data_IF_190023949030
#
_entry.id   IF_190023949030
#
_cell.length_a   1.000
_cell.length_b   1.000
_cell.length_c   1.000
_cell.angle_alpha   90.00
_cell.angle_beta   90.00
_cell.angle_gamma   90.00
#
_symmetry.space_group_name_H-M   'P 1'
#
loop_
_entity.id
_entity.type
_entity.pdbx_description
1 polymer ?
#
# COMPACT_ATOMS: atom_id res chain seq x y z
N UNK A 1 35.50 76.69 62.94
CA UNK A 1 34.13 76.55 63.12
C UNK A 1 33.77 77.47 62.17
N UNK A 2 33.53 79.28 61.69
CA UNK A 2 33.16 79.35 61.12
C UNK A 2 33.74 79.09 59.60
N UNK A 3 34.55 78.92 59.05
CA UNK A 3 35.11 79.03 57.88
C UNK A 3 34.45 77.53 57.48
N UNK A 4 34.64 76.19 58.25
CA UNK A 4 33.52 75.34 57.99
C UNK A 4 32.20 75.48 57.49
N UNK A 5 31.62 76.43 57.91
CA UNK A 5 30.47 77.08 57.93
C UNK A 5 30.54 77.54 56.52
N UNK A 6 31.11 78.27 56.36
CA UNK A 6 30.64 79.10 55.05
C UNK A 6 31.24 77.89 54.02
N UNK A 7 32.06 77.13 54.17
CA UNK A 7 32.59 75.66 53.09
C UNK A 7 31.36 74.92 52.92
N UNK A 8 30.27 74.99 53.43
CA UNK A 8 29.11 74.09 54.03
C UNK A 8 27.86 74.98 53.13
N UNK A 9 27.85 76.61 53.60
CA UNK A 9 26.94 77.09 52.92
C UNK A 9 27.23 77.34 50.99
N UNK A 10 28.51 77.71 51.27
CA UNK A 10 29.03 77.38 49.90
C UNK A 10 28.20 76.25 48.72
N UNK A 11 28.98 75.20 49.43
CA UNK A 11 28.52 73.83 48.72
C UNK A 11 26.99 74.05 48.60
N UNK A 12 26.02 74.27 49.45
CA UNK A 12 24.97 74.20 49.54
C UNK A 12 24.17 75.21 48.44
N UNK A 13 24.63 76.29 48.00
CA UNK A 13 24.26 77.43 47.11
C UNK A 13 24.71 76.98 46.06
N UNK A 14 25.76 76.36 45.52
CA UNK A 14 26.86 75.86 44.77
C UNK A 14 25.97 75.07 43.23
N UNK A 15 25.63 74.67 42.45
CA UNK A 15 25.29 73.56 41.37
C UNK A 15 25.76 72.30 41.98
N UNK A 16 24.12 71.66 41.92
CA UNK A 16 24.67 69.97 42.31
C UNK A 16 25.50 69.73 41.32
N UNK A 17 26.50 68.16 42.11
CA UNK A 17 26.77 67.38 40.45
C UNK A 17 25.68 66.43 40.01
N UNK A 18 26.09 66.05 38.92
CA UNK A 18 25.24 65.43 38.28
C UNK A 18 24.30 64.35 38.35
N UNK A 19 25.09 63.71 39.39
CA UNK A 19 24.60 62.43 40.05
C UNK A 19 23.18 62.26 40.91
N UNK A 20 23.34 63.79 41.56
CA UNK A 20 22.28 64.51 42.36
C UNK A 20 21.54 64.62 41.84
N UNK A 21 21.00 64.88 40.15
CA UNK A 21 19.97 65.44 39.48
C UNK A 21 19.38 64.20 38.77
N UNK A 22 17.94 64.49 39.15
CA UNK A 22 17.17 63.25 38.72
C UNK A 22 16.91 62.69 37.20
N UNK A 23 16.76 64.13 36.01
CA UNK A 23 16.79 64.00 34.63
C UNK A 23 18.19 64.59 34.56
N UNK A 24 18.80 63.69 34.06
CA UNK A 24 20.29 64.30 33.65
C UNK A 24 20.37 63.58 32.01
N UNK A 25 20.68 64.53 31.02
CA UNK A 25 21.21 64.20 29.41
C UNK A 25 22.69 63.62 29.27
N UNK A 26 22.64 63.51 28.08
CA UNK A 26 24.32 62.51 27.75
C UNK A 26 25.10 63.92 27.69
N UNK A 27 24.88 65.20 27.37
CA UNK A 27 25.71 66.22 27.20
C UNK A 27 25.79 67.23 28.61
N UNK A 28 25.14 66.68 29.34
CA UNK A 28 25.49 67.76 30.61
C UNK A 28 26.13 66.74 31.59
N UNK A 29 26.21 65.51 31.49
CA UNK A 29 27.45 64.73 32.25
C UNK A 29 28.64 65.13 31.43
N UNK A 30 29.71 64.68 32.04
CA UNK A 30 31.29 64.69 31.44
C UNK A 30 31.48 63.23 30.66
N UNK A 31 31.97 63.28 29.86
CA UNK A 31 32.44 62.14 28.80
C UNK A 31 32.65 60.78 29.40
N UNK A 32 32.41 59.66 29.72
CA UNK A 32 32.72 57.91 30.20
C UNK A 32 32.60 57.82 31.74
N UNK A 33 31.82 59.00 32.54
CA UNK A 33 31.19 59.32 33.88
C UNK A 33 30.67 58.42 34.15
N UNK A 34 29.38 57.68 33.48
CA UNK A 34 29.02 56.84 33.52
C UNK A 34 29.60 55.25 34.47
N UNK A 35 31.03 55.39 33.64
CA UNK A 35 31.89 54.12 34.31
C UNK A 35 32.14 53.93 35.39
N UNK A 36 32.31 55.47 35.94
CA UNK A 36 32.58 55.40 37.65
C UNK A 36 32.01 55.01 38.41
N UNK A 37 30.56 55.16 38.03
CA UNK A 37 29.57 55.04 38.75
C UNK A 37 28.70 54.08 39.16
N UNK A 38 28.34 53.15 39.96
CA UNK A 38 28.12 52.07 39.98
C UNK A 38 25.80 52.53 40.33
N UNK A 39 25.72 52.58 39.11
CA UNK A 39 24.42 52.84 38.97
C UNK A 39 23.49 51.46 38.67
N UNK A 40 22.42 51.08 39.69
CA UNK A 40 21.62 50.14 39.76
C UNK A 40 20.87 50.08 38.48
N UNK A 41 20.46 49.52 37.61
CA UNK A 41 19.28 49.11 36.65
C UNK A 41 18.80 47.84 37.12
N UNK A 42 17.72 47.79 36.20
CA UNK A 42 16.80 46.13 35.85
C UNK A 42 17.30 45.77 34.36
N UNK A 43 17.47 44.60 34.10
CA UNK A 43 17.28 44.24 32.88
C UNK A 43 16.24 43.26 32.21
N UNK A 44 15.79 43.95 31.16
CA UNK A 44 14.62 43.14 30.65
C UNK A 44 14.44 41.77 30.60
N UNK A 45 15.89 41.59 29.92
CA UNK A 45 16.04 39.91 29.94
C UNK A 45 17.29 38.75 30.51
N UNK A 46 16.62 37.72 30.65
CA UNK A 46 17.36 36.77 31.50
C UNK A 46 19.18 36.54 30.58
N UNK A 47 19.95 36.46 30.73
CA UNK A 47 20.99 36.36 30.23
C UNK A 47 21.03 35.03 30.61
N UNK A 48 21.78 34.68 28.88
CA UNK A 48 21.84 33.52 29.01
C UNK A 48 23.03 32.84 29.88
N UNK A 49 23.09 31.64 30.38
CA UNK A 49 23.92 31.34 31.38
C UNK A 49 25.23 30.59 30.60
N UNK A 50 26.25 31.08 31.25
CA UNK A 50 27.42 30.41 30.63
C UNK A 50 27.80 29.34 31.04
N UNK A 51 28.26 28.83 29.77
CA UNK A 51 28.84 26.94 30.04
C UNK A 51 30.18 27.06 30.59
N UNK A 52 30.03 26.78 31.92
CA UNK A 52 31.10 26.49 33.08
C UNK A 52 31.35 24.66 33.03
N UNK A 53 32.46 24.38 33.35
CA UNK A 53 33.00 23.12 33.34
C UNK A 53 31.95 22.33 34.72
N UNK A 54 31.90 23.01 35.61
CA UNK A 54 30.56 22.44 36.57
C UNK A 54 29.10 21.94 36.49
N UNK A 55 28.64 23.11 35.20
CA UNK A 55 27.82 22.53 34.87
C UNK A 55 27.70 21.35 33.66
N UNK A 56 28.75 21.08 32.99
CA UNK A 56 28.95 20.46 31.90
C UNK A 56 28.86 18.72 32.80
N UNK A 57 29.88 18.92 33.93
CA UNK A 57 29.84 17.71 35.06
C UNK A 57 28.54 17.16 35.25
N UNK A 58 27.82 17.89 35.74
CA UNK A 58 26.23 17.63 36.34
C UNK A 58 25.40 17.23 34.72
N UNK A 59 25.99 18.08 33.75
CA UNK A 59 24.99 17.01 32.58
C UNK A 59 25.43 15.45 31.92
N UNK A 60 26.63 15.24 32.44
CA UNK A 60 27.57 13.81 32.24
C UNK A 60 26.76 13.03 32.76
N UNK A 61 26.75 14.05 34.30
CA UNK A 61 26.15 12.84 35.14
C UNK A 61 25.14 11.86 35.02
N UNK A 62 23.85 13.44 34.59
CA UNK A 62 22.82 12.98 33.97
C UNK A 62 22.20 12.39 33.13
N UNK A 63 23.47 12.23 32.03
CA UNK A 63 23.67 11.06 30.93
C UNK A 63 23.94 10.19 31.56
N UNK A 64 24.95 9.66 32.40
CA UNK A 64 25.64 8.40 32.42
C UNK A 64 24.26 7.81 33.39
N UNK A 65 23.54 8.14 34.31
CA UNK A 65 22.46 8.16 34.85
C UNK A 65 21.69 7.29 33.87
N UNK A 66 21.02 7.92 32.72
CA UNK A 66 20.31 7.57 31.98
C UNK A 66 20.30 6.34 31.04
N UNK A 67 21.72 6.43 30.90
CA UNK A 67 22.26 5.45 30.28
C UNK A 67 22.06 4.30 30.91
N UNK A 68 22.51 4.47 32.49
CA UNK A 68 22.47 3.06 33.24
C UNK A 68 20.84 2.34 33.31
N UNK A 69 19.77 3.24 33.30
CA UNK A 69 18.45 3.55 33.86
C UNK A 69 17.69 2.98 32.15
N UNK A 70 18.79 3.08 30.92
CA UNK A 70 17.82 2.58 29.60
C UNK A 70 16.46 3.21 29.25
N UNK A 71 16.07 4.55 30.11
CA UNK A 71 15.33 5.39 29.36
C UNK A 71 15.57 6.36 28.33
N UNK A 72 15.36 6.05 27.48
CA UNK A 72 14.94 6.66 25.83
C UNK A 72 14.15 7.78 25.62
N UNK A 73 14.18 8.80 25.60
CA UNK A 73 12.82 9.49 24.92
C UNK A 73 12.82 9.54 23.50
N UNK A 74 13.22 8.14 22.71
CA UNK A 74 13.20 7.90 21.09
C UNK A 74 11.99 7.55 20.81
N UNK A 75 11.48 8.08 19.91
CA UNK A 75 9.92 7.93 19.13
C UNK A 75 10.27 6.21 19.06
N UNK A 76 9.60 5.24 19.71
CA UNK A 76 9.47 3.68 18.72
C UNK A 76 8.53 3.58 17.50
N UNK A 77 9.13 3.50 16.35
CA UNK A 77 8.50 3.11 14.95
C UNK A 77 7.42 1.73 15.22
N UNK A 78 6.00 2.60 14.93
CA UNK A 78 5.03 1.58 14.61
C UNK A 78 5.31 0.80 13.05
N UNK A 79 5.63 -0.65 13.83
CA UNK A 79 5.23 -1.32 12.57
C UNK A 79 4.26 -1.43 11.63
N UNK A 80 4.20 -0.78 10.82
CA UNK A 80 3.15 -1.28 9.79
C UNK A 80 2.98 -3.28 9.47
N UNK A 81 1.47 -3.69 9.67
CA UNK A 81 1.71 -4.83 9.29
C UNK A 81 2.73 -5.66 8.14
N UNK A 82 3.61 -5.85 8.12
CA UNK A 82 4.50 -6.57 7.27
C UNK A 82 3.86 -8.54 6.94
N UNK A 83 3.75 -8.67 5.59
CA UNK A 83 3.66 -10.02 5.76
C UNK A 83 4.43 -10.77 6.10
N UNK A 84 5.22 -11.01 7.06
CA UNK A 84 5.70 -11.96 7.66
C UNK A 84 5.56 -13.31 6.87
N UNK A 85 6.48 -13.79 6.25
CA UNK A 85 6.04 -15.00 5.34
C UNK A 85 6.14 -16.34 6.51
N UNK A 86 5.32 -17.43 7.13
CA UNK A 86 5.77 -17.78 7.81
C UNK A 86 6.51 -19.20 7.60
N UNK A 87 7.70 -19.08 9.07
CA UNK A 87 8.71 -19.94 9.10
C UNK A 87 8.68 -21.60 8.34
N UNK A 88 6.97 -22.00 8.76
CA UNK A 88 6.54 -23.03 8.52
C UNK A 88 6.68 -23.63 6.73
N UNK A 89 6.94 -25.04 6.58
CA UNK A 89 6.78 -25.34 5.44
C UNK A 89 5.53 -26.02 5.18
N UNK A 90 4.70 -25.84 4.21
CA UNK A 90 3.82 -25.98 3.30
C UNK A 90 2.65 -27.51 4.16
N UNK A 91 3.82 -28.28 3.89
CA UNK A 91 3.20 -29.81 3.91
C UNK A 91 2.92 -29.73 6.00
N UNK A 92 3.25 -28.47 6.68
CA UNK A 92 3.18 -28.48 8.21
C UNK A 92 2.16 -27.53 8.40
N UNK A 93 2.25 -26.90 7.46
CA UNK A 93 0.56 -25.62 7.54
C UNK A 93 -0.55 -26.94 7.19
N UNK A 94 -0.65 -27.90 6.14
CA UNK A 94 -1.39 -28.80 6.12
C UNK A 94 -1.68 -29.82 6.79
N UNK A 95 -0.54 -29.86 7.80
CA UNK A 95 -1.07 -30.80 8.99
C UNK A 95 -1.59 -30.63 9.94
N UNK A 96 -0.82 -29.22 10.28
CA UNK A 96 -1.27 -28.77 11.46
C UNK A 96 -3.11 -28.08 11.36
N UNK A 97 -3.35 -27.72 10.08
CA UNK A 97 -4.44 -27.27 9.77
C UNK A 97 -5.74 -28.56 9.79
N UNK A 98 -5.36 -29.98 8.99
CA UNK A 98 -6.24 -31.05 9.00
C UNK A 98 -6.37 -31.63 11.08
N UNK A 99 -5.27 -31.46 11.68
CA UNK A 99 -5.52 -31.22 13.12
C UNK A 99 -6.88 -30.97 13.76
N UNK A 100 -6.34 -29.40 13.42
CA UNK A 100 -6.74 -28.28 13.61
C UNK A 100 -8.43 -28.50 13.31
N UNK A 101 -8.91 -28.71 11.85
CA UNK A 101 -9.82 -28.83 11.64
C UNK A 101 -10.88 -30.17 11.95
N UNK A 102 -9.84 -31.28 12.63
CA UNK A 102 -10.41 -32.12 13.40
C UNK A 102 -11.06 -32.26 14.71
N UNK A 103 -9.96 -30.97 15.65
CA UNK A 103 -10.47 -30.84 16.54
C UNK A 103 -11.01 -29.70 17.44
N UNK A 104 -11.23 -29.02 16.53
CA UNK A 104 -12.08 -27.33 16.60
C UNK A 104 -13.60 -27.40 15.63
N UNK A 105 -14.16 -28.63 15.61
CA UNK A 105 -15.28 -28.45 15.68
C UNK A 105 -16.34 -27.46 16.61
N UNK A 106 -15.66 -27.13 17.90
CA UNK A 106 -16.12 -26.52 18.76
C UNK A 106 -16.21 -24.85 19.44
N UNK A 107 -15.36 -24.13 18.72
CA UNK A 107 -14.75 -23.37 19.63
C UNK A 107 -14.55 -21.98 18.56
N UNK A 108 -14.80 -21.96 17.32
CA UNK A 108 -15.07 -20.38 16.72
C UNK A 108 -16.46 -20.36 15.87
N UNK A 109 -17.08 -20.42 17.05
CA UNK A 109 -18.94 -19.56 16.45
C UNK A 109 -18.20 -18.13 16.40
N UNK A 110 -18.48 -17.66 15.65
CA UNK A 110 -18.45 -15.94 15.07
C UNK A 110 -19.69 -15.76 15.96
N UNK A 111 -20.03 -15.13 17.10
CA UNK A 111 -20.71 -14.54 17.11
C UNK A 111 -21.82 -14.04 16.10
N UNK A 112 -23.38 -14.59 16.08
CA UNK A 112 -24.20 -14.45 14.58
C UNK A 112 -24.29 -12.51 14.64
N UNK A 113 -24.23 -12.53 15.85
CA UNK A 113 -24.25 -10.38 15.82
C UNK A 113 -23.24 -9.29 15.32
N UNK A 114 -21.96 -10.29 14.95
CA UNK A 114 -20.82 -9.25 14.42
C UNK A 114 -21.19 -10.01 13.05
N UNK A 115 -21.79 -10.74 12.49
CA UNK A 115 -22.22 -10.99 11.08
C UNK A 115 -23.40 -10.30 10.59
N UNK A 116 -24.41 -10.27 11.31
CA UNK A 116 -25.37 -9.14 11.16
C UNK A 116 -24.97 -7.68 11.02
N UNK A 117 -23.91 -7.41 11.90
CA UNK A 117 -23.51 -5.89 11.82
C UNK A 117 -22.41 -5.62 10.44
N UNK A 118 -21.70 -6.75 9.96
CA UNK A 118 -21.28 -6.22 9.37
C UNK A 118 -21.56 -6.13 7.90
N UNK A 119 -22.57 -7.23 7.55
CA UNK A 119 -23.70 -6.77 6.60
C UNK A 119 -24.37 -5.71 6.63
N UNK A 120 -24.68 -5.04 7.78
CA UNK A 120 -25.39 -3.84 8.08
C UNK A 120 -23.91 -2.59 7.43
N UNK A 121 -22.60 -2.38 7.98
CA UNK A 121 -22.13 -1.48 7.42
C UNK A 121 -21.77 -1.69 6.50
N UNK A 122 -21.84 -2.68 5.45
CA UNK A 122 -21.48 -2.76 4.30
C UNK A 122 -22.63 -2.32 3.32
N UNK A 123 -23.70 -2.88 3.63
CA UNK A 123 -24.79 -2.01 2.92
C UNK A 123 -25.09 -0.62 2.95
N UNK A 124 -24.35 0.33 5.10
CA UNK A 124 -24.12 1.26 5.08
C UNK A 124 -23.08 2.23 3.73
N UNK A 125 -22.18 1.55 3.79
CA UNK A 125 -20.90 2.08 3.49
C UNK A 125 -21.87 2.27 1.64
N UNK A 126 -22.32 1.23 0.95
CA UNK A 126 -22.64 1.36 -0.19
C UNK A 126 -23.60 2.55 -0.76
N UNK A 127 -24.69 2.70 0.43
CA UNK A 127 -25.34 3.88 -0.06
C UNK A 127 -24.33 4.89 0.39
N UNK A 128 -23.96 5.16 1.04
CA UNK A 128 -22.92 6.47 1.54
C UNK A 128 -21.98 6.86 0.02
N UNK A 129 -21.56 6.08 -0.34
CA UNK A 129 -20.93 6.23 -1.46
C UNK A 129 -21.56 6.22 -2.45
N UNK A 130 -22.30 5.63 -2.61
CA UNK A 130 -23.57 6.49 -3.92
C UNK A 130 -23.91 7.67 -3.88
N UNK A 131 -24.11 7.96 -2.74
CA UNK A 131 -24.79 9.34 -2.15
C UNK A 131 -23.44 10.74 -1.60
N UNK A 132 -22.00 10.27 -2.18
CA UNK A 132 -21.11 11.23 -2.46
C UNK A 132 -20.39 10.97 -3.65
N UNK A 133 -20.92 10.81 -4.77
CA UNK A 133 -20.53 10.30 -6.17
C UNK A 133 -19.14 9.54 -5.91
N UNK A 134 -19.31 8.58 -4.92
CA UNK A 134 -18.00 8.11 -4.99
C UNK A 134 -16.63 8.66 -4.80
N UNK A 135 -16.84 9.72 -4.56
CA UNK A 135 -15.09 10.63 -4.02
C UNK A 135 -14.89 10.02 -2.21
N UNK A 136 -13.98 8.96 -2.20
CA UNK A 136 -14.29 8.63 -0.74
C UNK A 136 -12.35 7.89 -0.47
N UNK A 137 -12.08 7.61 0.77
CA UNK A 137 -10.49 7.06 0.76
C UNK A 137 -11.49 5.13 0.74
N UNK A 138 -10.56 4.37 -0.14
CA UNK A 138 -10.81 3.50 -0.44
C UNK A 138 -10.40 2.62 1.01
N UNK A 139 -11.53 1.15 1.25
CA UNK A 139 -11.05 0.50 2.57
C UNK A 139 -9.60 0.03 2.65
N UNK A 140 -9.08 0.18 4.00
CA UNK A 140 -7.93 -0.19 4.24
C UNK A 140 -7.50 -1.75 3.72
N UNK A 141 -6.92 -2.02 2.80
CA UNK A 141 -6.83 -3.40 2.59
C UNK A 141 -6.17 -4.73 3.52
N UNK A 142 -7.31 -5.58 3.83
CA UNK A 142 -7.18 -6.54 4.31
C UNK A 142 -6.68 -7.42 4.08
N UNK A 143 -5.60 -8.54 4.18
CA UNK A 143 -4.60 -9.29 3.68
C UNK A 143 -6.00 -10.47 3.51
N UNK A 144 -6.12 -10.79 2.38
CA UNK A 144 -7.09 -11.95 1.66
C UNK A 144 -5.74 -13.07 1.67
N UNK A 145 -6.16 -14.07 1.73
CA UNK A 145 -5.65 -15.43 1.63
C UNK A 145 -6.55 -16.02 0.03
N UNK A 146 -5.96 -15.78 -0.97
CA UNK A 146 -6.51 -16.17 -2.12
C UNK A 146 -6.07 -17.60 -2.00
N UNK A 147 -6.57 -18.85 -2.68
CA UNK A 147 -5.85 -20.20 -2.49
C UNK A 147 -6.66 -20.26 -3.98
N UNK A 148 -4.78 -19.87 -4.85
CA UNK A 148 -5.31 -20.26 -6.39
C UNK A 148 -5.12 -21.69 -6.47
N UNK A 149 -5.85 -22.64 -7.07
CA UNK A 149 -5.38 -23.89 -7.88
C UNK A 149 -5.10 -23.78 -9.00
N UNK A 150 -4.04 -24.60 -9.73
CA UNK A 150 -3.71 -24.74 -10.67
C UNK A 150 -4.90 -25.13 -11.82
N UNK A 151 -5.62 -24.64 -12.08
CA UNK A 151 -6.48 -25.15 -13.64
C UNK A 151 -6.37 -23.98 -14.68
N UNK A 152 -6.72 -24.77 -15.52
CA UNK A 152 -6.49 -23.94 -16.96
C UNK A 152 -7.31 -23.03 -17.01
N UNK A 153 -6.82 -21.76 -17.32
CA UNK A 153 -7.39 -20.45 -17.50
C UNK A 153 -9.06 -20.14 -18.32
N UNK A 154 -9.29 -21.29 -19.22
CA UNK A 154 -9.95 -21.73 -19.77
C UNK A 154 -11.40 -22.02 -18.84
N UNK A 155 -11.20 -22.86 -17.79
CA UNK A 155 -12.41 -23.24 -17.13
C UNK A 155 -12.48 -21.79 -16.00
N UNK A 156 -11.71 -21.01 -15.56
CA UNK A 156 -12.10 -19.67 -15.20
C UNK A 156 -13.15 -18.82 -15.68
N UNK A 157 -12.85 -18.94 -17.62
CA UNK A 157 -13.58 -17.94 -18.17
C UNK A 157 -15.51 -18.14 -18.08
N UNK A 158 -16.23 -17.21 -18.62
CA UNK A 158 -16.98 -17.15 -19.00
C UNK A 158 -17.67 -17.70 -20.18
N UNK A 159 -18.59 -18.90 -20.15
CA UNK A 159 -19.17 -19.87 -21.01
C UNK A 159 -19.88 -19.34 -22.59
N UNK A 160 -18.98 -18.58 -23.18
CA UNK A 160 -19.44 -17.92 -24.53
C UNK A 160 -19.30 -18.62 -25.64
N UNK A 161 -20.76 -19.31 -26.30
CA UNK A 161 -20.39 -19.89 -27.69
C UNK A 161 -19.37 -19.39 -28.59
N UNK A 162 -18.45 -19.36 -28.93
CA UNK A 162 -17.45 -19.30 -29.68
C UNK A 162 -18.68 -20.25 -30.95
N UNK A 163 -18.94 -19.12 -31.77
CA UNK A 163 -19.38 -19.58 -33.05
C UNK A 163 -18.49 -20.17 -33.61
N UNK A 164 -18.00 -21.00 -34.07
CA UNK A 164 -16.73 -20.93 -35.05
C UNK A 164 -17.17 -20.24 -36.55
N UNK A 165 -16.68 -19.77 -36.93
CA UNK A 165 -16.50 -18.71 -37.81
C UNK A 165 -16.37 -19.88 -39.51
N UNK A 166 -16.37 -20.90 -39.41
CA UNK A 166 -16.41 -22.23 -40.43
C UNK A 166 -17.94 -22.59 -40.63
N UNK A 167 -19.22 -22.03 -39.85
CA UNK A 167 -20.67 -22.39 -40.15
C UNK A 167 -20.83 -20.97 -41.23
N UNK A 168 -20.05 -19.94 -40.87
CA UNK A 168 -20.77 -18.68 -42.01
C UNK A 168 -19.80 -18.82 -43.21
N UNK A 169 -18.83 -19.50 -43.44
CA UNK A 169 -18.00 -19.86 -44.73
C UNK A 169 -18.51 -20.68 -45.30
N UNK A 170 -19.77 -21.56 -44.84
CA UNK A 170 -20.40 -22.64 -45.10
C UNK A 170 -21.80 -22.21 -45.79
N UNK A 171 -22.06 -21.62 -45.12
CA UNK A 171 -23.25 -20.66 -46.07
C UNK A 171 -23.14 -19.80 -47.53
N UNK A 172 -21.87 -19.39 -47.32
CA UNK A 172 -21.30 -18.67 -48.32
C UNK A 172 -20.76 -19.06 -49.39
N UNK A 173 -20.41 -20.48 -48.99
CA UNK A 173 -19.67 -21.47 -50.67
C UNK A 173 -21.54 -22.44 -50.84
N UNK A 174 -22.60 -22.52 -50.11
CA UNK A 174 -23.76 -22.83 -50.96
C UNK A 174 -24.49 -22.21 -52.07
N UNK A 175 -24.46 -20.53 -51.26
CA UNK A 175 -25.20 -19.46 -52.62
C UNK A 175 -24.02 -19.19 -53.70
N UNK A 176 -22.57 -20.04 -53.77
CA UNK A 176 -22.15 -19.97 -55.51
C UNK A 176 -22.16 -20.87 -55.66
N UNK A 177 -21.79 -22.05 -55.27
CA UNK A 177 -22.88 -23.54 -55.98
C UNK A 177 -23.46 -23.18 -56.92
N UNK A 178 -24.82 -23.01 -56.46
CA UNK A 178 -26.26 -22.98 -57.05
C UNK A 178 -25.85 -22.17 -58.40
N UNK A 179 -25.08 -20.80 -58.56
CA UNK A 179 -25.25 -19.93 -59.57
C UNK A 179 -23.83 -20.35 -60.55
N UNK A 180 -23.03 -21.20 -60.52
CA UNK A 180 -22.02 -21.94 -61.46
C UNK A 180 -22.79 -23.09 -61.51
N UNK A 181 -23.64 -23.89 -61.11
CA UNK A 181 -24.00 -24.65 -61.79
C UNK A 181 -24.86 -24.72 -62.44
N UNK A 182 -25.90 -23.83 -62.44
CA UNK A 182 -27.20 -23.16 -63.51
C UNK A 182 -26.32 -22.26 -64.69
N UNK A 183 -24.94 -21.92 -64.75
CA UNK A 183 -23.95 -21.40 -66.24
C UNK A 183 -23.45 -22.66 -67.00
N UNK A 184 -23.22 -23.79 -66.19
CA UNK A 184 -23.00 -24.98 -66.63
C UNK A 184 -23.88 -25.85 -67.66
N UNK A 185 -24.97 -25.77 -67.20
CA UNK A 185 -26.35 -26.90 -67.71
C UNK A 185 -26.95 -26.47 -68.32
N UNK A 186 -26.69 -25.09 -69.13
CA UNK A 186 -26.91 -25.13 -70.58
C UNK A 186 -26.48 -24.91 -71.68
N UNK A 187 -25.56 -25.74 -71.62
CA UNK A 187 -24.61 -25.60 -72.98
C UNK A 187 -24.76 -27.18 -73.16
N UNK A 188 -25.16 -28.48 -72.46
CA UNK A 188 -24.81 -29.59 -73.32
C UNK A 188 -26.08 -30.63 -72.82
N UNK A 189 -27.18 -29.74 -73.66
CA UNK A 189 -28.62 -31.00 -73.37
C UNK A 189 -28.42 -32.21 -73.79
N UNK A 190 -28.29 -33.46 -73.84
CA UNK A 190 -28.76 -34.29 -75.06
C UNK A 190 -29.15 -35.71 -74.10
N UNK A 191 -30.15 -36.77 -73.58
CA UNK A 191 -30.61 -37.78 -73.61
C UNK A 191 -30.23 -39.05 -72.84
N UNK A 192 -31.15 -39.52 -72.44
CA UNK A 192 -31.09 -41.34 -72.59
C UNK A 192 -30.88 -41.21 -70.65
N UNK A 193 -32.35 -41.55 -70.24
CA UNK A 193 -32.99 -42.98 -70.36
C UNK A 193 -33.09 -43.83 -69.56
N UNK A 194 -33.94 -44.85 -68.54
CA UNK A 194 -34.25 -46.00 -67.95
C UNK A 194 -33.22 -46.36 -67.17
N UNK A 195 -33.39 -47.05 -66.39
CA UNK A 195 -34.31 -48.34 -65.73
C UNK A 195 -34.99 -48.44 -64.15
N UNK A 196 -35.51 -48.99 -63.76
CA UNK A 196 -36.21 -49.61 -62.32
C UNK A 196 -35.27 -50.95 -62.46
N UNK A 197 -35.03 -50.88 -61.29
CA UNK A 197 -35.31 -52.44 -60.33
C UNK A 197 -34.42 -52.04 -58.73
N UNK A 198 -35.12 -52.25 -57.77
CA UNK A 198 -36.13 -53.36 -57.34
C UNK A 198 -34.71 -54.03 -56.57
N UNK A 199 -34.56 -54.41 -55.08
CA UNK A 199 -34.28 -55.89 -54.46
C UNK A 199 -33.69 -55.26 -53.31
N UNK A 200 -34.08 -55.06 -51.81
CA UNK A 200 -34.37 -55.91 -50.65
C UNK A 200 -32.98 -56.83 -50.45
N UNK A 201 -32.95 -56.48 -48.79
CA UNK A 201 -32.24 -57.04 -48.19
C UNK A 201 -31.09 -57.06 -47.95
N UNK A 202 -29.79 -56.72 -46.75
CA UNK A 202 -29.76 -57.72 -45.82
C UNK A 202 -29.22 -56.74 -44.96
N UNK A 203 -29.06 -56.90 -43.37
CA UNK A 203 -28.38 -55.87 -42.63
C UNK A 203 -26.94 -57.44 -42.47
N UNK A 204 -25.74 -57.61 -41.56
CA UNK A 204 -25.19 -56.86 -40.69
C UNK A 204 -23.39 -56.48 -40.76
N UNK A 205 -22.67 -56.18 -39.93
CA UNK A 205 -21.34 -56.09 -39.52
C UNK A 205 -20.33 -56.55 -40.08
N UNK A 206 -19.35 -55.47 -39.90
CA UNK A 206 -17.83 -56.13 -39.40
C UNK A 206 -16.78 -54.88 -39.13
N UNK A 207 -16.39 -54.72 -38.06
CA UNK A 207 -14.87 -54.04 -37.88
C UNK A 207 -13.97 -54.25 -38.96
N UNK A 208 -12.81 -53.75 -39.29
CA UNK A 208 -11.56 -54.01 -39.25
C UNK A 208 -10.59 -52.77 -38.61
N UNK A 209 -9.80 -53.43 -37.63
CA UNK A 209 -8.65 -53.37 -37.32
C UNK A 209 -7.44 -53.05 -38.13
N UNK A 210 -6.39 -52.65 -38.08
CA UNK A 210 -5.22 -52.55 -38.82
C UNK A 210 -4.12 -52.21 -38.17
N UNK A 211 -3.49 -52.28 -37.34
CA UNK A 211 -2.55 -52.04 -36.73
C UNK A 211 -0.89 -51.16 -37.63
N UNK A 212 -0.25 -50.58 -37.61
CA UNK A 212 0.75 -50.45 -38.73
C UNK A 212 1.47 -49.11 -37.52
N UNK A 213 2.92 -50.46 -36.95
CA UNK A 213 3.73 -49.75 -36.01
C UNK A 213 5.07 -48.94 -37.02
N UNK A 214 5.82 -48.67 -36.12
CA UNK A 214 7.25 -48.15 -36.45
C UNK A 214 7.63 -47.01 -35.90
N UNK A 215 8.45 -47.43 -34.39
CA UNK A 215 9.99 -47.38 -33.96
C UNK A 215 10.41 -45.58 -34.03
N UNK A 216 10.92 -44.75 -32.89
CA UNK A 216 12.03 -44.92 -32.12
C UNK A 216 13.03 -44.00 -32.89
N UNK A 217 13.44 -42.93 -32.93
CA UNK A 217 14.90 -42.54 -32.07
C UNK A 217 14.89 -41.59 -31.16
N UNK A 218 14.75 -41.27 -30.10
CA UNK A 218 16.13 -40.48 -29.25
C UNK A 218 16.70 -40.10 -29.59
N UNK A 219 16.77 -38.47 -29.17
CA UNK A 219 17.83 -37.97 -28.68
C UNK A 219 17.73 -36.80 -27.50
N UNK A 220 18.65 -37.38 -26.05
CA UNK A 220 19.04 -37.09 -25.01
C UNK A 220 19.73 -35.54 -24.92
N UNK A 221 18.95 -34.98 -24.27
CA UNK A 221 19.98 -33.90 -22.95
C UNK A 221 20.86 -33.11 -23.10
N UNK A 222 20.78 -31.55 -23.12
CA UNK A 222 21.60 -31.07 -22.66
C UNK A 222 20.92 -29.20 -22.30
N UNK A 223 20.73 -29.08 -21.08
CA UNK A 223 21.55 -27.76 -20.38
C UNK A 223 21.13 -26.42 -20.94
N UNK A 224 21.04 -25.13 -21.09
CA UNK A 224 21.36 -23.86 -19.93
C UNK A 224 20.18 -23.22 -19.88
N UNK A 225 20.48 -22.21 -18.96
CA UNK A 225 19.78 -20.73 -18.34
C UNK A 225 19.07 -19.63 -19.69
N UNK A 226 18.38 -19.09 -19.01
CA UNK A 226 17.94 -18.08 -18.77
C UNK A 226 16.58 -17.91 -18.32
#
# INVERSE_FOLDING_TARGET
>A
MAEKIQDLEKAAIGEKPWKLTGDVSAQTRPENSLLEVDVAFDSASRMAPAVTEETTLQLEDIIKQRIKDQVWDHVVRKEKPTEEKSKLSLAEVYEQEYLKQNQQKTEDEENPAHVEIQKLVDSLFLKLDALSNFHFTHKLPVPEVKVVSNLPSIAMEEVVRVMPLYWLQRKSRRRTRLVTCWRKSRIHGSQATRQVAVNLANVPNSWPSCLGEDSKQKDSGSTSDW
#
